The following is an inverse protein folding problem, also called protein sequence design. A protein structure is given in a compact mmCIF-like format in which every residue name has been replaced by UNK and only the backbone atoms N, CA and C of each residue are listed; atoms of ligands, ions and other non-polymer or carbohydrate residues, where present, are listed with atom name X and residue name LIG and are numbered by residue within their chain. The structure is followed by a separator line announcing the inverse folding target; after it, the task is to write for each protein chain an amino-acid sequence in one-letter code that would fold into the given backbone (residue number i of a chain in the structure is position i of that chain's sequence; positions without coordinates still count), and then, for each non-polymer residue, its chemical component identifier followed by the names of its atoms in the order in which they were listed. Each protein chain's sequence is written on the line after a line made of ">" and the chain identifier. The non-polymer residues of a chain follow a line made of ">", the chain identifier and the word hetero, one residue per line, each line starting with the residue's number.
data_IF_745656297719
#
_entry.id   IF_745656297719
#
_cell.length_a   1.000
_cell.length_b   1.000
_cell.length_c   1.000
_cell.angle_alpha   90.00
_cell.angle_beta   90.00
_cell.angle_gamma   90.00
#
_symmetry.space_group_name_H-M   'P 1'
#
loop_
_entity.id
_entity.type
_entity.pdbx_description
1 polymer ?
#
# COMPACT_ATOMS: atom_id res chain seq x y z
N UNK A 1 40.13 -6.26 -2.26
CA UNK A 1 38.66 -5.72 -2.56
C UNK A 1 37.96 -6.31 -3.99
N UNK A 2 36.36 -6.50 -3.31
CA UNK A 2 36.23 -7.09 -4.23
C UNK A 2 36.00 -6.65 -5.78
N UNK A 3 35.71 -7.35 -6.84
CA UNK A 3 35.44 -6.33 -8.28
C UNK A 3 34.24 -6.00 -8.01
N UNK A 4 33.88 -4.31 -9.19
CA UNK A 4 32.63 -3.87 -9.62
C UNK A 4 31.90 -5.00 -9.63
N UNK A 5 31.96 -5.66 -10.53
CA UNK A 5 30.92 -6.82 -10.74
C UNK A 5 30.37 -7.69 -9.46
N UNK A 6 31.29 -7.92 -8.75
CA UNK A 6 31.12 -8.74 -7.36
C UNK A 6 30.11 -8.04 -6.56
N UNK A 7 30.68 -6.80 -6.56
CA UNK A 7 29.68 -5.57 -5.16
C UNK A 7 28.24 -5.67 -6.17
N UNK A 8 28.43 -5.53 -7.56
CA UNK A 8 26.82 -5.71 -7.94
C UNK A 8 26.33 -6.71 -7.69
N UNK A 9 26.61 -7.87 -7.95
CA UNK A 9 26.03 -8.84 -8.09
C UNK A 9 25.57 -9.31 -6.89
N UNK A 10 26.60 -8.88 -5.51
CA UNK A 10 25.98 -8.97 -4.05
C UNK A 10 24.91 -8.22 -3.89
N UNK A 11 25.37 -6.82 -3.73
CA UNK A 11 23.88 -6.15 -3.96
C UNK A 11 22.75 -6.12 -4.77
N UNK A 12 22.90 -6.64 -5.55
CA UNK A 12 21.62 -7.66 -6.47
C UNK A 12 20.47 -8.32 -5.51
N UNK A 13 21.76 -9.49 -4.90
CA UNK A 13 21.26 -10.65 -4.42
C UNK A 13 20.77 -10.27 -3.27
N UNK A 14 21.25 -9.47 -2.19
CA UNK A 14 21.06 -8.92 -1.20
C UNK A 14 19.65 -8.15 -1.18
N UNK A 15 19.40 -7.54 -2.70
CA UNK A 15 18.24 -6.51 -2.81
C UNK A 15 16.65 -7.30 -3.52
N UNK A 16 17.04 -8.02 -3.83
CA UNK A 16 16.00 -9.34 -3.77
C UNK A 16 15.39 -9.77 -2.63
N UNK A 17 16.26 -10.46 -1.94
CA UNK A 17 15.96 -11.20 -0.26
C UNK A 17 15.41 -9.86 0.52
N UNK A 18 15.71 -8.59 -0.06
CA UNK A 18 15.18 -7.75 1.66
C UNK A 18 14.10 -7.16 1.08
N UNK A 19 13.82 -7.31 -0.21
CA UNK A 19 12.65 -6.54 -0.26
C UNK A 19 11.55 -8.02 -0.18
N UNK A 20 11.80 -9.10 -0.43
CA UNK A 20 11.05 -10.12 -0.25
C UNK A 20 10.66 -10.77 1.01
N UNK A 21 11.47 -10.41 2.11
CA UNK A 21 11.33 -10.58 3.37
C UNK A 21 10.81 -9.50 4.28
N UNK A 22 11.24 -8.20 4.04
CA UNK A 22 10.72 -6.94 4.26
C UNK A 22 8.95 -6.96 4.15
N UNK A 23 8.62 -7.61 2.60
CA UNK A 23 7.50 -7.48 2.20
C UNK A 23 6.19 -8.74 2.63
N UNK A 24 7.16 -9.83 3.32
CA UNK A 24 6.69 -10.96 3.53
C UNK A 24 5.96 -10.53 4.94
N UNK A 25 4.68 -10.67 5.10
CA UNK A 25 3.68 -9.84 6.11
C UNK A 25 2.31 -11.14 6.16
N UNK A 26 2.96 -12.09 7.10
CA UNK A 26 1.84 -13.84 7.31
C UNK A 26 0.41 -12.85 7.88
N UNK A 27 0.39 -11.59 8.83
CA UNK A 27 -1.02 -11.03 9.26
C UNK A 27 -1.85 -10.21 8.13
N UNK A 28 -1.05 -10.14 6.28
CA UNK A 28 -1.54 -9.48 5.72
C UNK A 28 -3.22 -9.79 5.29
N UNK A 29 -3.22 -11.59 5.27
CA UNK A 29 -4.80 -11.59 4.65
C UNK A 29 -5.53 -11.79 5.88
N UNK A 30 -5.28 -11.17 7.54
CA UNK A 30 -5.87 -11.06 8.32
C UNK A 30 -5.99 -9.75 9.09
N UNK A 31 -5.72 -8.88 8.38
CA UNK A 31 -5.16 -7.58 8.45
C UNK A 31 -5.89 -6.78 9.87
N UNK A 32 -7.01 -6.20 9.36
CA UNK A 32 -8.19 -5.66 10.20
C UNK A 32 -8.90 -6.42 11.10
N UNK A 33 -9.18 -7.64 10.96
CA UNK A 33 -9.83 -8.78 11.95
C UNK A 33 -8.70 -8.79 13.42
N UNK A 34 -6.93 -9.23 12.71
CA UNK A 34 -6.30 -8.56 13.95
C UNK A 34 -6.36 -7.71 14.77
N UNK A 35 -6.43 -6.84 14.42
CA UNK A 35 -6.54 -5.60 15.34
C UNK A 35 -8.02 -5.65 16.18
N UNK A 36 -8.77 -6.02 15.53
CA UNK A 36 -9.79 -6.27 16.39
C UNK A 36 -10.06 -7.21 17.36
N UNK A 37 -9.71 -8.48 16.95
CA UNK A 37 -9.70 -9.58 18.00
C UNK A 37 -8.19 -9.16 18.82
N UNK A 38 -7.68 -8.47 18.62
CA UNK A 38 -6.69 -7.62 20.19
C UNK A 38 -7.58 -6.53 20.70
N UNK A 39 -8.82 -6.28 20.70
CA UNK A 39 -10.04 -5.70 20.80
C UNK A 39 -10.02 -3.89 20.76
N UNK A 40 -9.66 -3.67 19.79
CA UNK A 40 -9.32 -2.53 19.31
C UNK A 40 -11.23 -2.34 18.65
N UNK A 41 -11.68 -0.99 18.34
CA UNK A 41 -12.59 -0.31 17.51
C UNK A 41 -12.30 -0.52 16.18
N UNK A 42 -13.22 -0.36 15.25
CA UNK A 42 -13.47 0.39 13.86
C UNK A 42 -12.72 1.42 14.00
N UNK A 43 -13.00 2.74 14.96
CA UNK A 43 -12.40 3.80 14.91
C UNK A 43 -11.20 3.85 15.36
N UNK A 44 -10.40 2.80 16.24
CA UNK A 44 -9.04 3.00 16.92
C UNK A 44 -8.59 2.05 15.79
N UNK A 45 -8.80 1.31 14.88
CA UNK A 45 -8.40 0.72 13.70
C UNK A 45 -7.63 2.22 12.55
N UNK A 46 -9.08 2.50 12.75
CA UNK A 46 -9.29 3.92 11.49
C UNK A 46 -8.13 4.86 11.86
N UNK A 47 -8.02 5.53 13.41
CA UNK A 47 -7.13 5.87 13.54
C UNK A 47 -5.72 5.72 13.59
N UNK A 48 -5.67 4.73 14.01
CA UNK A 48 -4.19 3.86 13.71
C UNK A 48 -3.93 3.86 12.54
N UNK A 49 -4.22 3.16 11.42
CA UNK A 49 -3.80 3.40 9.89
C UNK A 49 -3.87 4.96 9.07
N UNK A 50 -4.28 5.95 9.80
CA UNK A 50 -4.25 7.59 9.34
C UNK A 50 -2.48 7.75 10.37
N UNK A 51 -2.40 7.54 10.92
CA UNK A 51 -1.52 7.91 11.86
C UNK A 51 0.08 6.97 11.07
N UNK A 52 -0.38 5.63 10.69
CA UNK A 52 0.77 4.85 10.04
C UNK A 52 1.29 5.90 8.48
N UNK A 53 -0.16 6.35 8.35
CA UNK A 53 -0.27 7.01 6.61
C UNK A 53 0.86 8.68 7.00
N UNK A 54 0.29 9.39 7.99
CA UNK A 54 0.82 10.58 8.23
C UNK A 54 2.13 10.48 8.58
N UNK A 55 2.72 8.66 9.63
CA UNK A 55 3.89 8.87 9.70
C UNK A 55 4.89 8.72 8.62
N UNK A 56 4.45 7.83 7.48
CA UNK A 56 5.17 7.88 6.26
C UNK A 56 5.40 9.36 5.64
N UNK A 57 4.66 10.11 5.20
CA UNK A 57 4.53 11.09 4.88
C UNK A 57 5.64 12.19 5.53
N UNK A 58 5.75 11.70 7.02
CA UNK A 58 6.61 13.02 8.03
C UNK A 58 8.13 12.47 8.06
N UNK A 59 8.14 11.38 7.65
CA UNK A 59 9.32 10.73 7.75
C UNK A 59 9.90 10.57 5.70
N UNK A 60 9.49 10.12 5.31
CA UNK A 60 9.90 10.34 3.65
C UNK A 60 10.58 11.54 3.47
N UNK A 61 10.88 12.63 3.20
CA UNK A 61 11.54 13.65 3.30
C UNK A 61 12.81 13.92 4.39
N UNK A 62 12.96 13.86 5.37
CA UNK A 62 13.77 13.62 6.15
C UNK A 62 15.03 12.40 6.20
N UNK A 63 14.23 11.61 5.86
CA UNK A 63 14.74 9.95 5.55
C UNK A 63 15.83 10.26 4.10
N UNK A 64 15.46 10.47 2.89
CA UNK A 64 16.06 11.24 1.85
C UNK A 64 17.04 11.76 2.67
N UNK A 65 16.82 12.85 3.09
CA UNK A 65 18.23 13.80 3.41
C UNK A 65 19.14 12.83 4.24
N UNK A 66 18.96 12.07 5.42
CA UNK A 66 19.52 11.44 6.03
C UNK A 66 20.16 10.34 5.43
N UNK A 67 19.50 9.57 3.83
CA UNK A 67 20.54 8.63 3.27
C UNK A 67 21.69 9.35 3.01
N UNK A 68 21.35 10.83 2.81
CA UNK A 68 22.01 11.31 1.36
C UNK A 68 23.66 11.60 2.51
N UNK A 69 23.39 11.78 3.75
CA UNK A 69 23.99 12.32 5.14
C UNK A 69 24.86 11.05 5.21
N UNK A 70 24.52 10.36 5.88
CA UNK A 70 24.86 8.90 6.45
C UNK A 70 25.00 7.68 5.25
N UNK A 71 24.72 7.74 4.33
CA UNK A 71 24.66 6.48 3.66
C UNK A 71 23.49 5.44 3.49
N UNK A 72 23.26 5.26 1.79
CA UNK A 72 21.77 4.34 1.65
C UNK A 72 21.69 3.32 2.63
N UNK A 73 23.18 2.53 2.51
CA UNK A 73 22.83 1.27 3.54
C UNK A 73 22.72 0.95 4.87
N UNK A 74 23.00 2.87 5.57
CA UNK A 74 22.72 2.92 7.05
C UNK A 74 21.30 2.80 7.55
N UNK A 75 20.75 3.80 6.31
CA UNK A 75 19.08 3.72 6.33
C UNK A 75 18.69 2.58 6.02
N UNK A 76 18.70 1.54 4.97
CA UNK A 76 18.43 0.52 5.11
C UNK A 76 18.21 -0.63 5.82
N UNK A 77 19.56 -0.49 6.99
CA UNK A 77 19.66 -1.69 7.65
C UNK A 77 18.68 -1.31 8.52
N UNK A 78 18.87 0.66 9.53
CA UNK A 78 17.95 1.30 10.21
C UNK A 78 16.47 0.97 10.00
N UNK A 79 15.85 0.74 8.74
CA UNK A 79 14.53 0.74 8.37
C UNK A 79 14.38 -0.97 8.97
N UNK A 80 15.43 -2.00 8.34
CA UNK A 80 15.27 -3.57 9.15
C UNK A 80 15.08 -3.18 10.95
N UNK A 81 15.92 -2.73 11.22
CA UNK A 81 16.00 -2.54 12.76
C UNK A 81 14.41 -2.43 13.35
N UNK A 82 14.17 -1.15 12.45
CA UNK A 82 12.73 -0.50 13.05
C UNK A 82 11.30 -1.62 12.80
N UNK A 83 11.61 -2.38 11.69
CA UNK A 83 10.92 -3.82 11.65
C UNK A 83 10.71 -4.90 12.58
N UNK A 84 12.11 -5.15 13.12
CA UNK A 84 12.52 -5.97 14.29
C UNK A 84 11.29 -4.94 15.34
N UNK A 85 11.61 -3.51 15.84
CA UNK A 85 10.91 -3.44 16.88
C UNK A 85 9.79 -3.09 16.54
N UNK A 86 9.25 -3.11 15.04
CA UNK A 86 7.66 -3.55 14.95
C UNK A 86 7.10 -4.53 15.29
N UNK A 87 7.73 -5.78 14.91
CA UNK A 87 7.46 -6.99 15.01
C UNK A 87 7.07 -6.90 16.82
N UNK A 88 7.79 -7.16 17.60
CA UNK A 88 8.58 -7.21 18.83
C UNK A 88 7.40 -6.52 19.60
N UNK A 89 6.78 -5.40 19.05
CA UNK A 89 5.45 -4.98 19.57
C UNK A 89 4.48 -5.61 19.65
N UNK A 90 4.49 -5.94 18.22
CA UNK A 90 3.28 -7.03 18.36
C UNK A 90 3.02 -8.14 18.92
N UNK A 91 4.58 -8.86 18.92
CA UNK A 91 4.39 -10.31 19.12
C UNK A 91 4.52 -10.24 21.40
N UNK A 92 4.80 -8.79 21.95
CA UNK A 92 4.40 -9.03 23.05
C UNK A 92 3.30 -7.92 23.62
N UNK A 93 2.34 -7.63 22.90
CA UNK A 93 1.46 -6.53 22.87
C UNK A 93 0.17 -7.28 23.82
N UNK A 94 -0.62 -6.65 24.61
CA UNK A 94 -1.63 -7.29 25.32
C UNK A 94 -2.63 -7.48 24.86
N UNK A 95 -3.65 -8.06 24.65
CA UNK A 95 -5.09 -8.50 24.53
C UNK A 95 -6.06 -7.94 25.27
N UNK A 96 -6.83 -6.92 25.23
CA UNK A 96 -7.78 -6.42 25.79
C UNK A 96 -7.73 -5.76 26.67
N UNK A 97 -6.44 -4.85 26.51
CA UNK A 97 -6.21 -3.92 27.94
C UNK A 97 -6.50 -2.84 27.57
N UNK A 98 -7.38 -2.54 26.50
CA UNK A 98 -8.03 -1.47 26.26
C UNK A 98 -6.85 -0.10 25.96
N UNK A 99 -6.80 1.30 26.50
CA UNK A 99 -5.89 1.81 26.56
C UNK A 99 -4.18 1.34 26.30
N UNK A 100 -3.97 0.61 26.85
CA UNK A 100 -2.60 0.16 26.53
C UNK A 100 -2.30 -0.54 25.22
N UNK A 101 -3.40 -1.08 24.89
CA UNK A 101 -3.52 -1.64 23.61
C UNK A 101 -3.27 -1.02 22.28
N UNK A 102 -4.19 0.26 22.47
CA UNK A 102 -4.11 1.44 22.12
C UNK A 102 -2.91 1.87 21.35
N UNK A 103 -2.20 2.33 22.82
CA UNK A 103 -1.01 2.80 22.87
C UNK A 103 0.20 2.55 22.21
N UNK A 104 0.23 0.77 22.58
CA UNK A 104 1.18 0.23 21.76
C UNK A 104 0.88 -0.03 20.13
N UNK A 105 0.18 -0.14 19.78
CA UNK A 105 -0.69 -0.40 18.33
C UNK A 105 0.12 1.13 18.20
N UNK A 106 -0.44 2.33 18.69
CA UNK A 106 -0.28 3.65 17.80
C UNK A 106 1.64 3.64 17.91
N UNK A 107 2.03 3.51 18.77
CA UNK A 107 3.73 3.19 18.73
C UNK A 107 4.37 2.63 17.49
N UNK A 108 3.56 1.16 17.57
CA UNK A 108 4.02 -0.12 16.38
C UNK A 108 3.65 0.71 14.91
N UNK A 109 2.58 1.90 14.64
CA UNK A 109 2.08 2.71 13.66
C UNK A 109 3.06 3.64 13.33
N UNK A 110 3.77 3.96 14.26
CA UNK A 110 4.61 5.10 14.04
C UNK A 110 5.89 4.46 13.21
N UNK A 111 6.39 3.43 13.97
CA UNK A 111 7.77 2.70 13.87
C UNK A 111 7.33 1.96 12.57
N UNK A 112 6.76 1.39 12.70
CA UNK A 112 5.96 0.66 10.71
C UNK A 112 6.05 1.98 9.72
N UNK A 113 5.54 3.23 9.71
CA UNK A 113 5.42 4.35 8.75
C UNK A 113 7.02 4.78 8.44
N UNK A 114 7.69 5.22 9.86
CA UNK A 114 9.22 5.57 9.91
C UNK A 114 9.62 4.53 9.35
N UNK A 115 9.66 3.19 9.25
CA UNK A 115 10.66 1.90 8.66
C UNK A 115 10.34 2.19 7.04
N UNK A 116 9.12 1.90 6.65
CA UNK A 116 8.62 2.33 5.26
C UNK A 116 9.49 3.78 4.60
N UNK A 117 9.33 4.59 5.40
CA UNK A 117 9.64 5.57 5.12
C UNK A 117 11.20 5.61 4.62
N UNK A 118 11.59 5.12 5.64
CA UNK A 118 13.37 4.59 5.86
C UNK A 118 13.71 4.12 4.59
N UNK A 119 12.68 3.23 4.17
CA UNK A 119 13.75 1.91 2.71
C UNK A 119 12.68 2.21 1.55
N UNK A 120 11.91 3.37 1.51
CA UNK A 120 11.37 4.11 0.12
C UNK A 120 12.17 4.81 -0.73
N UNK A 121 12.66 3.69 -1.44
CA UNK A 121 13.69 4.45 -2.32
C UNK A 121 15.00 4.52 -2.29
N UNK A 122 15.62 4.41 -1.16
CA UNK A 122 17.07 4.34 -0.80
C UNK A 122 18.04 2.85 -0.73
N UNK A 123 16.93 1.91 -0.69
CA UNK A 123 17.67 0.45 -1.06
C UNK A 123 17.42 0.45 -2.62
N UNK A 124 16.59 0.65 -3.38
CA UNK A 124 16.63 0.90 -4.75
C UNK A 124 17.41 1.54 -5.86
N UNK A 125 17.98 2.90 -5.04
CA UNK A 125 19.09 3.93 -5.68
C UNK A 125 20.41 2.76 -5.05
N UNK A 126 20.39 2.42 -4.13
CA UNK A 126 21.77 1.73 -3.45
C UNK A 126 22.36 0.86 -4.56
N UNK A 127 20.91 -0.38 -4.98
CA UNK A 127 21.83 -1.18 -6.06
C UNK A 127 21.86 -0.84 -7.20
N UNK A 128 20.91 0.10 -7.69
CA UNK A 128 21.12 1.06 -8.80
C UNK A 128 22.54 1.29 -9.15
N UNK A 129 22.65 2.16 -8.25
CA UNK A 129 24.34 2.58 -8.58
C UNK A 129 25.96 1.67 -8.56
N UNK A 130 25.57 0.60 -7.86
CA UNK A 130 26.25 -0.31 -7.84
C UNK A 130 26.17 -1.15 -8.98
N UNK A 131 25.60 -1.33 -10.23
CA UNK A 131 25.40 -1.65 -11.18
C UNK A 131 26.33 -1.06 -12.46
N UNK A 132 27.20 -1.38 -12.90
CA UNK A 132 28.08 -0.68 -13.96
C UNK A 132 27.34 0.11 -14.84
N UNK A 133 27.90 1.55 -15.13
CA UNK A 133 27.18 2.50 -16.23
C UNK A 133 26.47 1.59 -17.81
N UNK A 134 27.49 0.82 -17.97
CA UNK A 134 27.68 -0.08 -19.48
C UNK A 134 26.41 -1.14 -19.25
N UNK A 135 25.66 -0.91 -19.69
CA UNK A 135 23.89 -1.79 -19.81
C UNK A 135 23.31 -1.88 -18.43
N UNK A 136 23.25 -0.04 -17.35
CA UNK A 136 22.72 -0.54 -16.38
C UNK A 136 21.48 -0.50 -16.62
N UNK A 137 20.55 0.49 -17.24
CA UNK A 137 19.38 0.40 -17.32
C UNK A 137 18.74 -1.36 -17.78
N UNK A 138 19.36 -1.93 -18.76
CA UNK A 138 19.13 -3.25 -19.25
C UNK A 138 19.33 -4.20 -17.83
N UNK A 139 20.06 -3.83 -17.07
CA UNK A 139 20.18 -5.06 -15.85
C UNK A 139 19.00 -4.93 -15.21
N UNK A 140 19.10 -3.62 -14.67
CA UNK A 140 18.02 -2.89 -13.90
C UNK A 140 16.69 -3.58 -14.16
N UNK A 141 16.06 -3.04 -15.22
CA UNK A 141 15.01 -4.01 -15.85
C UNK A 141 14.90 -5.70 -15.60
N UNK A 142 15.84 -6.08 -15.71
CA UNK A 142 15.73 -7.62 -15.27
C UNK A 142 15.69 -7.63 -14.25
N UNK A 143 16.55 -7.22 -12.80
CA UNK A 143 16.18 -7.34 -11.64
C UNK A 143 14.59 -7.18 -11.20
N UNK A 144 13.98 -5.49 -11.63
CA UNK A 144 13.30 -5.48 -10.79
C UNK A 144 11.90 -6.35 -11.38
N UNK A 145 12.35 -7.39 -12.72
CA UNK A 145 11.45 -8.20 -13.26
C UNK A 145 11.61 -9.77 -12.64
N UNK A 146 12.60 -9.82 -12.20
CA UNK A 146 13.18 -11.28 -11.50
C UNK A 146 12.36 -10.66 -9.77
N UNK A 147 12.14 -9.49 -9.27
CA UNK A 147 11.88 -9.19 -7.97
C UNK A 147 10.19 -9.12 -7.60
N UNK A 148 9.72 -8.70 -9.01
CA UNK A 148 8.29 -8.82 -9.12
C UNK A 148 7.70 -10.02 -8.83
N UNK A 149 8.62 -11.32 -9.47
CA UNK A 149 8.43 -12.77 -9.79
C UNK A 149 8.38 -13.28 -8.41
N UNK A 150 9.32 -12.81 -7.52
CA UNK A 150 9.88 -13.27 -6.36
C UNK A 150 8.43 -12.98 -5.18
N UNK A 151 8.52 -11.38 -5.11
CA UNK A 151 7.29 -11.01 -4.66
C UNK A 151 5.83 -11.65 -4.53
N UNK A 152 5.57 -11.62 -5.40
CA UNK A 152 4.42 -12.63 -6.66
C UNK A 152 4.39 -13.65 -5.84
N UNK A 153 5.01 -14.81 -6.16
CA UNK A 153 5.40 -15.89 -5.40
C UNK A 153 5.44 -16.50 -3.62
N UNK A 154 6.09 -15.24 -3.24
CA UNK A 154 6.10 -15.28 -1.76
C UNK A 154 4.78 -14.68 -1.08
N UNK A 155 4.68 -13.59 -1.63
CA UNK A 155 2.89 -13.09 -1.08
C UNK A 155 2.07 -14.28 -1.26
N UNK A 156 1.88 -15.01 -2.20
CA UNK A 156 0.63 -16.11 -2.41
C UNK A 156 1.18 -17.22 -1.08
N UNK A 157 2.30 -17.37 -1.12
CA UNK A 157 2.39 -18.65 0.01
C UNK A 157 2.56 -18.27 1.27
N UNK A 158 2.88 -16.83 1.41
CA UNK A 158 2.89 -16.34 2.88
C UNK A 158 1.23 -15.43 3.52
N UNK A 159 0.77 -15.46 2.45
CA UNK A 159 -0.72 -14.78 2.83
C UNK A 159 -1.68 -16.30 2.73
N UNK A 160 -1.33 -17.93 2.26
CA UNK A 160 -1.95 -18.93 2.65
C UNK A 160 -1.56 -19.58 4.11
N UNK A 161 -0.23 -19.14 4.45
CA UNK A 161 1.03 -19.82 5.31
C UNK A 161 -0.23 -19.16 6.54
N UNK A 162 -0.19 -17.40 6.39
CA UNK A 162 -0.30 -16.42 7.46
C UNK A 162 -2.12 -16.55 7.96
N UNK A 163 -3.05 -16.92 6.87
CA UNK A 163 -4.33 -17.05 7.16
C UNK A 163 -4.83 -18.70 7.66
N UNK A 164 -3.50 -19.89 7.36
CA UNK A 164 -4.31 -20.84 7.94
C UNK A 164 -3.78 -20.73 9.41
N UNK A 165 -2.43 -20.46 9.72
CA UNK A 165 -2.03 -20.52 10.94
C UNK A 165 -2.87 -19.44 11.87
N UNK A 166 -3.42 -18.27 11.67
CA UNK A 166 -4.63 -17.57 12.00
C UNK A 166 -5.99 -18.34 12.80
N UNK A 167 -6.36 -18.88 11.48
CA UNK A 167 -7.30 -19.91 12.43
C UNK A 167 -7.41 -21.16 13.00
N UNK A 168 -7.94 -20.69 14.11
CA UNK A 168 -8.11 -21.82 15.25
C UNK A 168 -8.94 -23.03 14.99
N UNK A 169 -9.78 -23.28 14.06
CA UNK A 169 -10.59 -24.72 13.68
C UNK A 169 -9.72 -25.11 12.43
N UNK A 170 -9.13 -24.24 11.83
CA UNK A 170 -8.13 -24.91 10.91
C UNK A 170 -6.73 -25.63 11.60
N UNK A 171 -5.97 -24.67 12.50
CA UNK A 171 -5.04 -25.95 13.16
C UNK A 171 -5.68 -26.61 14.06
N UNK A 172 -6.75 -26.81 14.74
CA UNK A 172 -7.53 -27.86 15.50
C UNK A 172 -7.38 -29.02 14.74
N UNK A 173 -7.75 -29.04 13.43
CA UNK A 173 -7.64 -29.99 12.53
C UNK A 173 -6.33 -30.81 11.89
N UNK A 174 -4.97 -29.75 12.43
CA UNK A 174 -3.35 -30.82 12.11
C UNK A 174 -3.69 -31.29 13.41
N UNK A 175 -3.11 -32.84 12.68
CA UNK A 175 -2.11 -33.55 13.91
C UNK A 175 -1.60 -32.66 14.70
N UNK A 176 -1.28 -32.76 16.00
CA UNK A 176 -0.27 -32.41 16.63
C UNK A 176 -0.77 -30.72 17.44
N UNK A 177 -1.51 -30.09 16.68
CA UNK A 177 -2.12 -28.75 16.38
C UNK A 177 -3.01 -28.75 17.61
N UNK A 178 -3.65 -29.54 17.63
CA UNK A 178 -4.93 -29.93 18.77
C UNK A 178 -5.01 -29.25 20.28
N UNK A 179 -6.00 -28.11 20.19
CA UNK A 179 -6.04 -27.41 21.94
C UNK A 179 -5.38 -26.44 22.16
N UNK A 180 -5.24 -25.52 20.52
CA UNK A 180 -4.80 -24.07 20.77
C UNK A 180 -5.84 -23.46 20.96
N UNK A 181 -5.39 -22.03 21.53
CA UNK A 181 -6.10 -21.75 21.73
C UNK A 181 -6.60 -20.07 20.59
N UNK A 182 -6.78 -19.43 20.76
CA UNK A 182 -7.17 -18.80 19.82
C UNK A 182 -6.12 -17.22 19.82
N UNK A 183 -6.04 -17.04 21.08
CA UNK A 183 -4.62 -16.23 21.50
C UNK A 183 -3.69 -16.70 20.66
N UNK A 184 -3.04 -17.78 20.83
CA UNK A 184 -2.00 -18.33 20.58
C UNK A 184 -2.14 -18.80 18.61
N UNK A 185 -3.26 -19.06 18.30
CA UNK A 185 -3.24 -18.55 16.69
C UNK A 185 -2.90 -17.07 16.01
N UNK A 186 -3.62 -16.51 17.01
CA UNK A 186 -3.79 -15.26 16.60
C UNK A 186 -2.11 -14.66 16.46
N UNK A 187 -0.90 -15.17 17.42
CA UNK A 187 0.37 -14.56 17.59
C UNK A 187 0.83 -15.51 17.00
N UNK A 188 0.84 -16.60 15.98
CA UNK A 188 1.83 -17.26 15.10
C UNK A 188 1.97 -16.77 13.76
N UNK A 189 1.00 -16.26 13.18
CA UNK A 189 1.76 -14.49 12.35
C UNK A 189 2.88 -14.09 12.43
N UNK A 190 2.42 -13.65 13.40
CA UNK A 190 3.31 -12.20 14.15
C UNK A 190 4.90 -13.43 14.85
N UNK A 191 4.86 -13.90 15.04
CA UNK A 191 5.90 -14.84 15.58
C UNK A 191 6.64 -15.22 14.21
N UNK A 192 6.12 -15.48 13.21
CA UNK A 192 6.74 -15.62 11.47
C UNK A 192 7.18 -14.26 10.90
N UNK A 193 6.39 -13.70 11.28
CA UNK A 193 7.10 -12.18 10.85
C UNK A 193 8.54 -11.51 11.64
N UNK A 194 8.31 -11.96 12.78
CA UNK A 194 9.30 -11.25 13.75
C UNK A 194 10.58 -12.60 13.19
N UNK A 195 10.85 -13.43 13.02
CA UNK A 195 11.39 -14.07 11.99
C UNK A 195 12.15 -14.09 10.59
N UNK A 196 10.92 -13.10 10.10
CA UNK A 196 11.53 -12.52 8.75
C UNK A 196 11.98 -11.46 9.03
N UNK A 197 11.81 -10.33 10.33
CA UNK A 197 12.35 -9.39 10.17
C UNK A 197 13.59 -9.12 10.67
N UNK A 198 14.23 -10.20 11.07
CA UNK A 198 15.72 -10.75 11.84
C UNK A 198 16.33 -11.41 10.76
N UNK A 199 15.81 -12.06 9.63
CA UNK A 199 16.03 -12.28 8.41
C UNK A 199 16.26 -11.15 7.37
N UNK A 200 15.70 -10.19 7.62
CA UNK A 200 15.46 -9.18 7.02
C UNK A 200 16.73 -7.87 7.46
N UNK A 201 16.97 -7.78 8.66
CA UNK A 201 18.30 -7.02 9.25
C UNK A 201 19.27 -7.95 8.58
N UNK A 202 19.84 -9.21 9.08
CA UNK A 202 20.83 -9.90 8.80
C UNK A 202 21.25 -10.34 6.71
N UNK A 203 20.35 -9.53 6.00
CA UNK A 203 20.49 -9.88 4.77
C UNK A 203 20.66 -8.15 4.50
N UNK A 204 19.89 -7.04 5.57
CA UNK A 204 20.36 -5.78 5.06
C UNK A 204 22.27 -5.36 5.43
N UNK A 205 22.63 -5.96 6.75
CA UNK A 205 23.98 -6.19 6.82
C UNK A 205 24.76 -6.58 5.54
N UNK A 206 24.31 -7.35 4.66
CA UNK A 206 25.15 -7.57 3.25
C UNK A 206 25.31 -6.39 2.40
N UNK A 207 24.60 -5.72 2.12
CA UNK A 207 24.58 -4.37 1.33
C UNK A 207 26.12 -3.91 1.66
N UNK A 208 26.67 -3.45 0.50
CA UNK A 208 27.84 -2.48 0.24
C UNK A 208 27.22 -1.39 0.07
N UNK A 209 27.91 -0.18 0.38
CA UNK A 209 27.57 1.45 -0.15
C UNK A 209 29.35 1.60 -0.82
N UNK A 210 28.56 1.40 -2.30
CA UNK A 210 29.28 2.66 -3.25
C UNK A 210 29.09 3.78 -3.63
N UNK A 211 28.23 4.33 -3.22
CA UNK A 211 27.71 6.05 -3.21
C UNK A 211 28.78 6.59 -2.29
N UNK A 212 30.09 7.63 -2.79
CA UNK A 212 30.60 8.38 -1.70
C UNK A 212 29.84 8.73 -0.81
N UNK A 213 30.29 9.24 0.69
CA UNK A 213 29.28 10.23 1.28
C UNK A 213 29.40 11.40 0.68
N UNK A 214 28.49 12.54 0.96
CA UNK A 214 28.31 13.59 0.67
C UNK A 214 29.69 14.74 1.47
N UNK A 215 30.86 14.88 1.21
CA UNK A 215 31.64 15.77 2.20
C UNK A 215 31.55 16.99 2.23
N UNK A 216 30.10 17.60 2.32
CA UNK A 216 29.47 18.98 2.05
C UNK A 216 28.84 18.49 3.91
N UNK A 217 30.07 20.05 4.20
CA UNK A 217 29.34 19.93 5.92
C UNK A 217 27.76 20.64 5.78
N UNK A 218 27.02 20.38 5.04
CA UNK A 218 25.40 20.82 5.12
C UNK A 218 24.72 20.23 6.51
N UNK A 219 24.21 21.18 7.29
CA UNK A 219 23.23 20.31 8.58
C UNK A 219 21.91 19.45 7.75
N UNK A 220 21.97 18.65 8.66
CA UNK A 220 20.72 17.56 8.56
C UNK A 220 19.51 18.70 8.08
N UNK A 221 19.38 19.98 8.76
CA UNK A 221 18.06 21.11 8.79
C UNK A 221 18.30 21.54 7.28
N UNK A 222 19.65 21.95 6.85
CA UNK A 222 19.55 22.55 5.62
C UNK A 222 19.00 21.58 4.27
N UNK A 223 19.17 19.96 4.66
CA UNK A 223 19.21 19.03 3.60
C UNK A 223 17.76 18.93 3.90
N UNK A 224 16.79 18.82 4.68
CA UNK A 224 15.52 18.48 4.69
C UNK A 224 14.82 19.86 4.52
N UNK A 225 15.25 20.92 4.41
CA UNK A 225 14.78 22.00 3.90
C UNK A 225 14.63 22.23 2.45
N UNK A 226 15.91 21.46 1.87
CA UNK A 226 16.26 21.60 0.56
C UNK A 226 15.14 20.54 0.06
N UNK A 227 15.50 19.41 0.11
CA UNK A 227 14.31 18.35 -0.32
C UNK A 227 13.00 18.58 -0.04
N UNK A 228 12.35 19.47 1.25
CA UNK A 228 10.91 19.83 1.02
C UNK A 228 10.64 21.11 0.13
N UNK A 229 11.52 21.87 0.06
CA UNK A 229 11.22 22.98 -0.98
C UNK A 229 11.51 22.50 -2.19
N UNK A 230 12.11 21.64 -2.72
CA UNK A 230 12.27 20.63 -3.90
C UNK A 230 10.60 20.20 -4.17
N UNK A 231 10.26 19.32 -2.70
CA UNK A 231 8.92 18.62 -3.25
C UNK A 231 7.73 19.63 -3.42
N UNK A 232 8.00 21.65 -3.06
CA UNK A 232 7.11 22.06 -2.92
C UNK A 232 7.21 22.70 -4.43
N UNK A 233 8.18 22.61 -4.88
CA UNK A 233 8.55 23.19 -6.71
C UNK A 233 8.07 22.11 -7.76
N UNK A 234 7.92 20.76 -6.98
CA UNK A 234 7.18 20.08 -8.00
C UNK A 234 6.01 19.88 -7.66
N UNK A 235 5.00 20.18 -6.95
CA UNK A 235 3.58 20.15 -6.60
C UNK A 235 3.12 21.71 -7.15
N UNK A 236 4.18 22.66 -7.19
CA UNK A 236 3.67 23.68 -7.66
C UNK A 236 3.78 23.49 -9.92
N UNK A 237 4.80 22.52 -9.96
CA UNK A 237 4.66 22.22 -11.09
C UNK A 237 3.51 21.49 -12.08
N UNK A 238 3.44 20.39 -11.07
CA UNK A 238 1.87 19.86 -11.00
C UNK A 238 0.99 20.54 -11.26
N UNK A 239 0.73 21.41 -10.49
CA UNK A 239 -0.38 22.73 -10.39
C UNK A 239 -0.49 23.38 -11.48
N UNK A 240 0.54 23.44 -12.23
CA UNK A 240 0.71 23.98 -13.87
C UNK A 240 0.47 23.75 -14.81
N UNK A 241 0.86 21.86 -14.51
CA UNK A 241 0.26 20.77 -15.31
C UNK A 241 -0.94 20.80 -15.55
N UNK A 242 -2.31 20.94 -16.65
CA UNK A 242 -3.44 20.41 -16.47
C UNK A 242 -3.58 18.63 -16.36
N UNK A 243 -2.81 18.27 -17.26
CA UNK A 243 -2.64 16.40 -17.23
C UNK A 243 -2.33 15.86 -16.00
N UNK A 244 -1.54 16.74 -15.72
CA UNK A 244 -0.50 15.68 -14.41
C UNK A 244 -1.35 15.91 -13.52
N UNK A 245 -2.42 17.22 -12.77
CA UNK A 245 -3.00 17.39 -12.09
C UNK A 245 -4.74 16.43 -12.28
N UNK A 246 -5.19 16.50 -13.35
CA UNK A 246 -5.78 15.20 -13.30
C UNK A 246 -5.49 13.74 -13.24
N UNK A 247 -4.45 13.47 -13.57
CA UNK A 247 -4.10 12.75 -13.62
C UNK A 247 -3.81 12.10 -11.85
N UNK A 248 -3.32 12.84 -11.30
CA UNK A 248 -2.86 12.55 -9.56
C UNK A 248 -4.71 12.65 -9.10
N UNK A 249 -5.16 13.73 -9.40
CA UNK A 249 -6.67 13.61 -8.75
C UNK A 249 -7.48 12.53 -8.79
N UNK A 250 -7.17 11.89 -10.03
CA UNK A 250 -8.38 11.05 -10.51
C UNK A 250 -7.94 9.54 -9.62
N UNK A 251 -5.81 9.51 -10.13
CA UNK A 251 -5.56 8.38 -8.34
C UNK A 251 -5.70 8.45 -7.33
N UNK A 252 -5.76 9.75 -6.81
CA UNK A 252 -5.87 9.90 -5.09
C UNK A 252 -7.51 9.17 -5.16
N UNK A 253 -8.51 9.33 -5.50
CA UNK A 253 -9.65 9.43 -6.05
C UNK A 253 -10.06 8.03 -6.01
N UNK A 254 -9.45 7.14 -6.83
CA UNK A 254 -9.40 6.01 -7.44
C UNK A 254 -8.95 4.35 -6.10
N UNK A 255 -6.96 5.25 -5.80
CA UNK A 255 -6.55 4.72 -5.14
C UNK A 255 -7.24 4.31 -3.53
N UNK A 256 -7.84 5.48 -3.16
CA UNK A 256 -8.92 5.86 -1.94
C UNK A 256 -9.67 4.78 -1.51
N UNK A 257 -10.28 4.47 -2.90
CA UNK A 257 -11.85 3.55 -2.32
C UNK A 257 -11.10 2.39 -2.36
N UNK A 258 -10.10 1.44 -3.31
CA UNK A 258 -9.26 0.49 -3.88
C UNK A 258 -8.76 0.03 -1.98
N UNK A 259 -7.80 1.21 -2.20
CA UNK A 259 -6.97 1.14 -0.81
C UNK A 259 -7.97 0.75 0.43
N UNK A 260 -8.93 1.44 0.64
CA UNK A 260 -9.88 0.90 1.61
C UNK A 260 -10.41 -0.13 1.86
N UNK A 261 -10.91 -0.67 0.89
CA UNK A 261 -11.56 -2.12 0.70
C UNK A 261 -10.05 -3.14 1.00
N UNK A 262 -8.42 -2.84 0.39
CA UNK A 262 -7.99 -3.88 0.79
C UNK A 262 -7.56 -4.01 2.00
N UNK A 263 -7.39 -2.72 2.95
CA UNK A 263 -7.50 -2.21 4.25
C UNK A 263 -8.29 -3.20 5.02
N UNK A 264 -9.58 -3.55 4.47
CA UNK A 264 -10.94 -3.85 5.82
C UNK A 264 -11.35 -5.10 4.79
N UNK A 265 -10.54 -5.54 4.43
CA UNK A 265 -11.04 -6.89 3.79
C UNK A 265 -11.07 -7.81 4.39
N UNK A 266 -10.31 -8.14 5.58
CA UNK A 266 -10.55 -9.21 6.18
C UNK A 266 -11.64 -9.45 7.31
N UNK A 267 -12.28 -8.15 7.54
CA UNK A 267 -13.51 -7.81 8.25
C UNK A 267 -14.96 -8.01 7.09
N UNK A 268 -14.48 -8.18 5.85
CA UNK A 268 -16.01 -8.34 5.24
C UNK A 268 -15.51 -9.43 4.74
N UNK A 269 -14.70 -10.16 4.49
CA UNK A 269 -14.72 -11.86 4.81
C UNK A 269 -15.20 -12.91 6.07
N UNK A 270 -15.00 -11.82 6.63
CA UNK A 270 -15.80 -12.02 8.52
C UNK A 270 -17.11 -11.94 8.42
N UNK A 271 -17.67 -10.60 8.16
CA UNK A 271 -18.95 -10.48 7.44
C UNK A 271 -19.97 -11.39 6.92
N UNK A 272 -19.17 -11.88 5.78
CA UNK A 272 -19.75 -13.18 4.71
C UNK A 272 -19.60 -14.17 5.76
N UNK A 273 -19.47 -14.86 6.80
CA UNK A 273 -19.45 -15.80 7.41
C UNK A 273 -18.21 -16.86 6.73
N UNK A 274 -17.05 -16.07 5.86
CA UNK A 274 -15.85 -17.01 5.59
C UNK A 274 -15.28 -17.27 6.62
N UNK A 275 -14.60 -18.66 6.81
CA UNK A 275 -13.29 -18.76 7.80
C UNK A 275 -11.98 -17.99 7.63
N UNK A 276 -11.36 -17.84 8.62
CA UNK A 276 -9.97 -16.95 8.23
C UNK A 276 -9.25 -17.76 7.05
N UNK A 277 -8.94 -18.71 7.63
CA UNK A 277 -8.00 -19.72 6.76
C UNK A 277 -8.35 -19.38 5.39
N UNK A 278 -9.34 -19.17 4.95
CA UNK A 278 -9.49 -18.63 3.31
C UNK A 278 -8.94 -17.39 2.91
N UNK A 279 -8.91 -16.55 3.73
CA UNK A 279 -8.50 -15.12 3.57
C UNK A 279 -7.06 -15.32 2.76
N UNK A 280 -6.25 -16.15 3.00
CA UNK A 280 -4.71 -16.56 2.21
C UNK A 280 -5.36 -16.94 0.86
N UNK A 281 -6.39 -17.79 0.69
CA UNK A 281 -7.01 -18.18 -0.84
C UNK A 281 -7.24 -16.89 -1.46
N UNK A 282 -8.20 -16.20 -0.54
CA UNK A 282 -9.05 -15.55 -1.57
C UNK A 282 -7.78 -14.32 -1.93
N UNK A 283 -6.71 -14.00 -1.22
CA UNK A 283 -5.70 -12.73 -1.45
C UNK A 283 -5.08 -13.64 -2.74
N UNK A 284 -4.69 -15.17 -2.80
CA UNK A 284 -3.69 -15.13 -3.57
C UNK A 284 -4.47 -15.51 -4.72
N UNK A 285 -6.00 -15.40 -5.34
CA UNK A 285 -6.30 -15.78 -6.28
C UNK A 285 -6.43 -13.87 -6.66
N UNK A 286 -6.95 -13.33 -5.99
CA UNK A 286 -6.57 -11.63 -6.64
C UNK A 286 -4.83 -11.38 -7.17
N UNK A 287 -4.56 -12.13 -6.70
CA UNK A 287 -2.70 -12.13 -7.16
C UNK A 287 -2.74 -12.77 -8.17
N UNK A 288 -3.47 -13.95 -8.88
CA UNK A 288 -3.47 -14.18 -9.78
C UNK A 288 -3.91 -13.58 -11.08
N UNK A 289 -4.91 -13.35 -10.73
CA UNK A 289 -5.77 -12.65 -11.49
C UNK A 289 -5.00 -11.31 -11.87
N UNK A 290 -4.21 -10.44 -10.91
CA UNK A 290 -3.67 -9.29 -10.84
C UNK A 290 -2.71 -9.82 -12.16
N UNK A 291 -2.14 -11.20 -12.22
CA UNK A 291 -1.04 -11.44 -13.42
C UNK A 291 -2.08 -11.58 -14.90
N UNK A 292 -2.70 -11.79 -15.11
CA UNK A 292 -3.83 -12.16 -16.08
C UNK A 292 -3.91 -10.44 -16.76
N UNK A 293 -4.76 -9.58 -15.13
CA UNK A 293 -4.75 -8.14 -15.60
C UNK A 293 -4.34 -7.67 -16.45
N UNK A 294 -2.45 -7.87 -16.33
CA UNK A 294 -1.21 -6.97 -16.81
C UNK A 294 -1.27 -6.80 -18.35
N UNK A 295 -1.37 -8.49 -18.50
CA UNK A 295 -1.25 -8.97 -20.16
C UNK A 295 -2.61 -8.06 -20.78
N UNK A 296 -3.38 -7.61 -20.51
CA UNK A 296 -4.88 -6.82 -20.99
C UNK A 296 -4.58 -5.67 -21.17
N UNK A 297 -4.40 -5.31 -20.17
CA UNK A 297 -4.09 -3.59 -19.86
C UNK A 297 -2.90 -3.13 -20.21
N UNK A 298 -2.09 -3.82 -20.53
CA UNK A 298 -1.02 -3.57 -21.98
C UNK A 298 -1.44 -3.29 -23.22
N UNK A 299 -2.21 -4.13 -23.77
CA UNK A 299 -2.71 -3.50 -24.85
C UNK A 299 -4.23 -3.13 -25.05
N UNK A 300 -4.64 -2.66 -24.15
CA UNK A 300 -5.72 -1.72 -23.97
C UNK A 300 -5.45 0.27 -24.17
N UNK A 301 -3.92 0.36 -23.26
CA UNK A 301 -3.26 1.13 -23.61
C UNK A 301 -2.91 2.14 -25.26
N UNK A 302 -2.98 0.73 -26.28
CA UNK A 302 -2.49 0.43 -27.45
C UNK A 302 -4.00 1.14 -28.57
N UNK A 303 -4.66 0.96 -27.73
CA UNK A 303 -6.39 0.80 -28.42
C UNK A 303 -7.47 1.69 -28.05
N UNK A 304 -7.38 2.18 -26.27
CA UNK A 304 -8.39 2.88 -26.04
C UNK A 304 -8.07 4.83 -26.07
N UNK A 305 -8.66 5.39 -25.54
CA UNK A 305 -8.18 6.56 -25.22
C UNK A 305 -7.77 6.34 -23.53
N UNK A 306 -7.39 7.66 -23.02
CA UNK A 306 -7.01 7.10 -21.37
C UNK A 306 -8.38 7.74 -20.83
N UNK A 307 -9.06 8.77 -21.45
CA UNK A 307 -10.24 8.50 -20.72
C UNK A 307 -11.49 7.53 -20.45
N UNK A 308 -10.70 6.84 -21.77
CA UNK A 308 -11.88 5.25 -22.01
C UNK A 308 -11.53 4.43 -20.21
N UNK A 309 -9.91 4.39 -20.32
CA UNK A 309 -9.23 3.25 -19.74
C UNK A 309 -9.29 3.78 -18.13
N UNK A 310 -9.11 5.00 -17.67
CA UNK A 310 -9.92 5.57 -16.16
C UNK A 310 -11.35 5.28 -16.03
N UNK A 311 -11.50 5.30 -17.19
CA UNK A 311 -13.60 5.35 -16.98
C UNK A 311 -13.74 4.05 -16.82
N UNK A 312 -12.94 3.10 -17.12
CA UNK A 312 -13.45 1.77 -17.04
C UNK A 312 -13.02 1.33 -15.93
N UNK A 313 -12.05 1.54 -14.98
CA UNK A 313 -11.54 1.27 -13.61
C UNK A 313 -12.62 1.96 -12.89
N UNK A 314 -13.28 2.94 -12.96
CA UNK A 314 -13.92 3.91 -12.08
C UNK A 314 -15.35 3.24 -12.31
N UNK A 315 -15.54 2.23 -12.94
CA UNK A 315 -17.06 1.45 -13.59
C UNK A 315 -16.27 -0.05 -12.18
N UNK A 316 -15.37 -0.50 -12.69
CA UNK A 316 -14.99 -1.47 -11.71
C UNK A 316 -15.52 -1.15 -10.41
N UNK A 317 -14.54 0.04 -9.95
CA UNK A 317 -14.31 0.27 -8.85
C UNK A 317 -16.08 0.83 -8.03
N UNK A 318 -16.55 1.53 -9.05
CA UNK A 318 -18.65 1.25 -8.64
C UNK A 318 -19.09 -0.38 -8.49
N UNK A 319 -18.58 -0.84 -9.36
CA UNK A 319 -19.69 -2.27 -9.37
C UNK A 319 -19.13 -3.31 -8.29
N UNK A 320 -17.95 -2.87 -7.99
CA UNK A 320 -17.40 -3.41 -6.51
C UNK A 320 -17.77 -2.85 -5.51
N UNK A 321 -18.07 -1.55 -5.38
CA UNK A 321 -18.85 -1.21 -4.04
C UNK A 321 -19.91 -1.42 -4.10
N UNK A 322 -20.87 -1.45 -5.15
CA UNK A 322 -22.23 -1.56 -4.91
C UNK A 322 -22.18 -3.17 -4.56
N UNK A 323 -21.47 -3.98 -5.02
CA UNK A 323 -21.97 -5.22 -4.75
C UNK A 323 -21.28 -6.03 -3.54
N UNK A 324 -20.60 -4.82 -2.72
CA UNK A 324 -20.21 -5.39 -1.35
C UNK A 324 -21.21 -4.23 -0.93
N UNK A 325 -21.63 -3.73 -0.44
CA UNK A 325 -22.78 -2.50 -0.16
C UNK A 325 -24.08 -3.56 -0.26
N UNK A 326 -24.66 -4.22 -0.91
CA UNK A 326 -25.57 -4.71 -1.14
C UNK A 326 -25.92 -6.33 -0.58
N UNK A 327 -24.79 -6.78 0.13
CA UNK A 327 -24.24 -7.41 0.84
C UNK A 327 -25.51 -8.63 0.15
N UNK A 328 -25.44 -9.58 -0.76
CA UNK A 328 -26.33 -10.35 -1.28
C UNK A 328 -26.01 -11.35 -0.57
N UNK A 329 -26.63 -11.70 0.95
CA UNK A 329 -26.24 -12.67 2.25
C UNK A 329 -27.38 -13.56 1.40
N UNK A 330 -28.40 -13.62 0.68
CA UNK A 330 -28.94 -14.04 -0.23
C UNK A 330 -28.23 -16.06 -0.85
N UNK A 331 -27.18 -15.55 -1.48
CA UNK A 331 -26.50 -16.40 -2.28
C UNK A 331 -25.09 -16.79 -0.73
N UNK A 332 -25.11 -17.85 -0.85
CA UNK A 332 -23.79 -18.50 0.05
C UNK A 332 -22.79 -17.21 0.17
N UNK A 333 -21.71 -17.26 1.49
CA UNK A 333 -21.12 -16.23 1.41
C UNK A 333 -19.29 -16.21 0.42
N UNK A 334 -19.14 -17.13 -0.15
CA UNK A 334 -18.57 -17.01 -1.34
C UNK A 334 -19.08 -16.39 -2.27
N UNK A 335 -20.34 -15.96 -2.76
CA UNK A 335 -20.77 -15.49 -3.65
C UNK A 335 -20.33 -13.96 -3.69
N UNK A 336 -20.41 -13.05 -2.34
CA UNK A 336 -19.75 -11.94 -2.04
C UNK A 336 -18.76 -11.90 -2.15
N UNK A 337 -17.62 -13.17 -2.26
CA UNK A 337 -16.26 -13.13 -2.86
C UNK A 337 -15.58 -12.70 -4.08
N UNK A 338 -17.07 -12.45 -5.09
CA UNK A 338 -17.23 -12.08 -6.58
C UNK A 338 -17.07 -10.39 -6.70
N UNK A 339 -17.59 -10.39 -5.81
CA UNK A 339 -17.51 -8.73 -5.71
C UNK A 339 -15.90 -8.03 -5.49
N UNK A 340 -15.46 -9.03 -4.96
CA UNK A 340 -14.32 -8.42 -4.89
C UNK A 340 -13.43 -8.38 -6.16
N UNK A 341 -13.43 -9.18 -6.51
CA UNK A 341 -12.45 -9.37 -8.63
C UNK A 341 -12.67 -7.27 -8.71
N UNK A 342 -13.71 -7.11 -9.06
CA UNK A 342 -13.83 -5.25 -9.73
C UNK A 342 -12.91 -4.57 -9.25
N UNK A 343 -12.36 -4.76 -7.50
CA UNK A 343 -11.80 -4.37 -6.85
C UNK A 343 -9.82 -4.57 -7.44
N UNK A 344 -9.40 -5.76 -7.08
CA UNK A 344 -7.91 -6.44 -8.28
C UNK A 344 -7.85 -6.06 -8.95
N UNK A 345 -9.09 -6.50 -10.43
CA UNK A 345 -8.67 -5.70 -11.66
C UNK A 345 -8.85 -4.12 -11.82
N UNK A 346 -9.13 -2.98 -10.79
CA UNK A 346 -9.26 -1.73 -10.83
C UNK A 346 -8.06 -1.60 -10.34
N UNK A 347 -7.25 -2.01 -9.44
CA UNK A 347 -6.22 -1.79 -9.04
C UNK A 347 -4.32 -1.89 -9.38
N UNK A 348 -4.73 -3.17 -9.94
CA UNK A 348 -3.87 -3.30 -10.75
C UNK A 348 -3.51 -2.31 -12.58
N UNK A 349 -5.35 -2.22 -12.68
CA UNK A 349 -5.14 -1.14 -13.75
C UNK A 349 -4.79 0.10 -13.82
N UNK A 350 -5.34 0.88 -12.58
CA UNK A 350 -5.07 1.82 -12.07
C UNK A 350 -3.76 2.21 -11.93
N UNK A 351 -2.87 1.81 -11.60
CA UNK A 351 -1.49 1.58 -11.13
C UNK A 351 -0.42 1.79 -12.27
N UNK A 352 -1.21 0.90 -13.38
CA UNK A 352 -0.74 0.49 -14.81
C UNK A 352 -0.99 2.31 -15.56
N UNK A 353 -2.22 2.71 -15.49
CA UNK A 353 -2.79 3.46 -16.41
C UNK A 353 -1.83 4.72 -15.93
N UNK A 354 -1.89 5.01 -14.18
CA UNK A 354 -1.00 6.39 -13.81
C UNK A 354 -0.18 6.19 -14.12
N UNK A 355 1.40 5.46 -14.49
CA UNK A 355 2.46 5.30 -14.30
C UNK A 355 3.03 5.37 -15.95
N UNK A 356 2.04 4.91 -16.73
CA UNK A 356 1.94 5.02 -18.36
C UNK A 356 1.72 6.73 -18.29
N UNK A 357 0.42 7.19 -17.76
CA UNK A 357 0.06 8.26 -18.34
C UNK A 357 1.37 9.79 -17.73
N UNK A 358 1.53 9.57 -16.73
CA UNK A 358 1.80 10.31 -15.90
C UNK A 358 3.39 10.73 -16.63
N UNK A 359 4.39 9.53 -16.58
CA UNK A 359 5.29 9.34 -17.62
C UNK A 359 5.23 10.03 -18.83
N UNK A 360 4.05 9.82 -19.81
CA UNK A 360 4.06 10.20 -20.88
C UNK A 360 3.86 12.17 -20.74
N UNK A 361 3.69 12.58 -19.90
CA UNK A 361 3.02 14.47 -19.31
C UNK A 361 4.06 14.45 -18.79
N UNK A 362 4.99 14.05 -17.94
CA UNK A 362 6.48 14.45 -17.58
C UNK A 362 7.44 14.60 -18.11
N UNK A 363 8.36 15.55 -18.19
CA UNK A 363 9.74 15.86 -18.70
C UNK A 363 10.43 14.87 -18.05
N UNK A 364 11.69 14.58 -18.81
CA UNK A 364 12.61 13.46 -18.12
C UNK A 364 13.08 14.18 -16.63
N UNK A 365 13.64 15.47 -16.57
CA UNK A 365 14.15 15.66 -15.67
C UNK A 365 13.40 16.33 -14.43
N UNK A 366 11.70 15.82 -14.53
CA UNK A 366 10.89 15.92 -13.49
C UNK A 366 10.29 14.59 -13.07
N UNK A 367 10.17 13.85 -14.12
CA UNK A 367 9.53 12.36 -14.01
C UNK A 367 9.42 11.77 -12.74
N UNK A 368 11.14 11.60 -12.24
CA UNK A 368 11.21 10.73 -10.84
C UNK A 368 10.43 11.36 -9.44
N UNK A 369 10.57 12.81 -9.69
CA UNK A 369 9.69 13.74 -8.63
C UNK A 369 8.64 13.60 -8.62
N UNK A 370 7.70 13.69 -9.68
CA UNK A 370 6.72 13.50 -9.88
C UNK A 370 6.23 12.25 -9.37
N UNK A 371 6.85 11.39 -9.80
CA UNK A 371 6.18 9.60 -9.00
C UNK A 371 6.67 9.38 -7.80
N UNK A 372 7.57 10.31 -7.30
CA UNK A 372 7.71 10.51 -5.57
C UNK A 372 6.68 10.92 -5.24
N UNK A 373 6.33 12.44 -5.68
CA UNK A 373 5.13 13.42 -5.30
C UNK A 373 3.74 12.40 -5.63
N UNK A 374 3.22 11.58 -6.38
CA UNK A 374 2.38 10.68 -6.40
C UNK A 374 2.32 9.86 -5.48
N UNK A 375 3.42 9.09 -4.99
CA UNK A 375 3.56 8.43 -4.23
C UNK A 375 3.09 8.72 -2.50
N UNK A 376 3.88 10.28 -2.41
CA UNK A 376 3.59 11.00 -0.91
C UNK A 376 2.13 10.89 -0.69
N UNK A 377 1.17 11.66 -2.21
CA UNK A 377 -0.09 11.99 -1.98
C UNK A 377 -0.85 11.56 -1.91
N UNK A 378 -0.57 9.77 -2.66
CA UNK A 378 -1.63 8.70 -2.16
C UNK A 378 -1.35 8.00 -0.88
N UNK A 379 0.04 8.45 -0.33
CA UNK A 379 -0.18 8.41 1.61
C UNK A 379 -1.20 9.21 2.28
N UNK A 380 -0.96 10.25 1.90
CA UNK A 380 -1.62 11.27 2.59
C UNK A 380 -3.16 11.14 2.08
N UNK A 381 -3.64 10.51 0.65
CA UNK A 381 -5.00 10.36 0.81
C UNK A 381 -5.32 9.25 1.33
N UNK A 382 -4.92 8.01 1.73
CA UNK A 382 -5.05 6.78 2.36
C UNK A 382 -5.38 7.40 3.27
N UNK A 383 -4.16 8.11 4.70
CA UNK A 383 -4.46 8.58 5.65
C UNK A 383 -5.83 9.76 6.01
N UNK A 384 -6.32 10.60 5.24
CA UNK A 384 -7.70 11.33 5.00
C UNK A 384 -8.57 10.23 4.71
N UNK A 385 -8.58 9.45 4.17
CA UNK A 385 -9.62 8.17 3.97
C UNK A 385 -10.08 7.35 5.42
N UNK A 386 -9.07 6.84 5.59
CA UNK A 386 -9.18 6.51 6.82
C UNK A 386 -9.86 7.52 8.22
N UNK A 387 -9.17 8.48 8.23
CA UNK A 387 -9.96 9.40 8.87
C UNK A 387 -11.20 9.59 8.63
N UNK A 388 -11.86 9.51 7.34
CA UNK A 388 -13.05 9.49 7.50
C UNK A 388 -13.66 8.58 7.76
N UNK A 389 -13.40 7.37 7.19
CA UNK A 389 -14.08 6.34 7.72
C UNK A 389 -14.31 6.02 9.52
N UNK A 390 -12.85 6.36 9.99
CA UNK A 390 -13.41 6.24 11.55
C UNK A 390 -13.94 7.44 12.13
N UNK A 391 -14.56 8.42 11.51
CA UNK A 391 -15.51 9.50 11.55
C UNK A 391 -16.91 9.10 11.38
N UNK A 392 -17.32 7.99 10.03
CA UNK A 392 -18.18 7.69 9.54
C UNK A 392 -19.00 6.64 10.27
N UNK A 393 -17.62 5.51 11.07
CA UNK A 393 -18.08 4.80 11.82
C UNK A 393 -18.04 4.75 13.64
N UNK A 394 -17.75 5.98 13.69
CA UNK A 394 -17.93 6.85 14.98
C UNK A 394 -19.52 7.46 15.36
N UNK A 395 -19.69 8.12 13.94
CA UNK A 395 -21.59 8.72 13.67
C UNK A 395 -22.15 7.48 13.78
N UNK A 396 -22.30 6.32 12.88
CA UNK A 396 -22.68 5.34 12.45
C UNK A 396 -23.19 4.98 14.07
N UNK A 397 -21.91 4.15 14.82
CA UNK A 397 -22.12 4.23 16.51
C UNK A 397 -22.89 4.32 17.17
N UNK A 398 -22.94 5.99 17.54
CA UNK A 398 -24.02 7.14 18.00
C UNK A 398 -25.28 7.19 17.86
N UNK A 399 -25.39 7.21 16.02
CA UNK A 399 -26.27 7.08 15.33
C UNK A 399 -27.57 5.67 15.44
N UNK A 400 -26.87 4.51 16.24
CA UNK A 400 -27.66 2.98 15.91
C UNK A 400 -27.18 2.88 17.50
N UNK A 401 -27.06 3.62 18.59
CA UNK A 401 -26.80 3.11 19.93
C UNK A 401 -27.95 1.72 20.04
N UNK A 402 -29.15 2.31 20.06
CA UNK A 402 -29.81 1.38 20.94
C UNK A 402 -29.86 0.08 19.95
N UNK A 403 -30.18 0.29 18.24
CA UNK A 403 -29.85 -0.97 18.09
C UNK A 403 -28.55 -2.13 17.89
N UNK A 404 -27.13 -1.56 18.56
CA UNK A 404 -25.99 -2.05 18.93
C UNK A 404 -25.76 -2.46 20.25
N UNK A 405 -26.45 -2.16 21.35
CA UNK A 405 -26.40 -2.12 22.42
C UNK A 405 -26.78 -3.57 22.99
N UNK A 406 -27.83 -4.29 22.67
CA UNK A 406 -27.76 -6.05 22.59
C UNK A 406 -26.57 -6.74 21.66
N UNK A 407 -25.75 -6.08 20.93
CA UNK A 407 -24.66 -7.04 20.22
C UNK A 407 -23.58 -7.26 20.71
N UNK A 408 -22.86 -8.14 20.81
CA UNK A 408 -21.52 -8.42 20.60
C UNK A 408 -20.77 -7.65 19.94
N UNK A 409 -19.13 -7.39 20.63
CA UNK A 409 -18.36 -6.64 20.11
C UNK A 409 -18.11 -7.60 18.39
N UNK A 410 -17.88 -8.18 18.31
CA UNK A 410 -18.00 -8.67 16.94
C UNK A 410 -19.13 -8.60 16.09
N UNK A 411 -20.43 -8.49 16.53
CA UNK A 411 -21.49 -8.67 15.68
C UNK A 411 -21.77 -6.63 15.47
N UNK A 412 -21.30 -6.20 16.54
CA UNK A 412 -21.15 -4.61 16.29
C UNK A 412 -20.52 -4.14 15.30
N UNK A 413 -19.03 -4.55 15.08
CA UNK A 413 -18.26 -4.42 14.21
C UNK A 413 -18.69 -4.60 12.35
N UNK A 414 -19.16 -5.59 12.13
CA UNK A 414 -19.84 -6.13 11.55
C UNK A 414 -20.98 -5.31 10.99
N UNK A 415 -22.27 -4.88 12.45
CA UNK A 415 -23.37 -3.99 11.45
C UNK A 415 -22.53 -2.69 11.12
N UNK A 416 -21.89 -2.39 12.06
CA UNK A 416 -20.72 -0.70 11.48
C UNK A 416 -20.40 -0.99 10.11
N UNK A 417 -19.54 -1.97 9.91
CA UNK A 417 -18.85 -2.22 8.61
C UNK A 417 -20.39 -2.33 7.36
N UNK A 418 -21.19 -2.80 7.52
CA UNK A 418 -22.15 -2.91 6.98
C UNK A 418 -23.11 -1.89 6.68
N UNK A 419 -23.30 -1.01 7.66
CA UNK A 419 -23.95 0.50 7.16
C UNK A 419 -22.74 1.43 6.71
N UNK A 420 -21.32 1.08 7.39
CA UNK A 420 -20.42 2.17 6.39
C UNK A 420 -20.19 1.59 4.92
N UNK A 421 -20.38 0.72 4.66
CA UNK A 421 -20.22 0.13 2.91
C UNK A 421 -21.45 0.87 2.17
N UNK A 422 -22.67 0.85 2.76
CA UNK A 422 -23.63 0.74 1.89
C UNK A 422 -23.51 2.60 1.26
N UNK A 423 -22.67 3.20 2.16
CA UNK A 423 -22.87 5.14 1.75
C UNK A 423 -21.33 4.88 0.46
N UNK A 424 -20.27 3.95 0.63
CA UNK A 424 -19.46 4.26 -0.32
C UNK A 424 -19.44 4.19 -2.02
N UNK A 425 -20.64 3.62 -2.59
CA UNK A 425 -20.76 3.23 -3.78
C UNK A 425 -21.44 4.76 -4.33
N UNK A 426 -22.15 5.41 -3.65
CA UNK A 426 -23.00 7.20 -3.49
C UNK A 426 -22.13 8.51 -3.17
N UNK A 427 -20.90 7.80 -2.31
CA UNK A 427 -19.78 8.90 -2.16
C UNK A 427 -18.54 8.75 -3.24
N UNK A 428 -18.94 7.71 -3.63
CA UNK A 428 -17.51 7.23 -4.82
C UNK A 428 -18.15 8.02 -6.46
N UNK A 429 -19.33 7.38 -6.79
CA UNK A 429 -20.18 8.36 -7.45
C UNK A 429 -20.29 9.77 -7.83
N UNK A 430 -20.23 10.70 -6.05
CA UNK A 430 -20.42 11.95 -6.19
C UNK A 430 -19.29 12.77 -6.29
N UNK A 431 -18.33 12.07 -5.51
CA UNK A 431 -16.55 12.67 -6.11
C UNK A 431 -16.27 12.23 -7.55
N UNK A 432 -16.64 11.45 -7.73
CA UNK A 432 -16.58 10.85 -9.44
C UNK A 432 -16.96 11.66 -10.45
N UNK A 433 -18.50 12.06 -9.97
CA UNK A 433 -19.38 12.98 -11.12
C UNK A 433 -18.54 14.89 -10.79
N UNK A 434 -18.05 14.76 -9.55
CA UNK A 434 -17.44 16.11 -9.33
C UNK A 434 -16.10 16.77 -10.15
N UNK A 435 -15.32 15.23 -9.78
CA UNK A 435 -14.29 15.35 -10.49
C UNK A 435 -14.26 15.44 -12.18
N UNK A 436 -15.31 15.04 -12.37
CA UNK A 436 -15.18 15.01 -14.07
C UNK A 436 -16.07 16.17 -14.61
N UNK A 437 -16.94 16.82 -13.61
CA UNK A 437 -17.61 18.25 -13.85
C UNK A 437 -16.32 19.57 -13.66
N UNK A 438 -15.46 19.60 -12.89
CA UNK A 438 -14.51 20.11 -12.37
C UNK A 438 -13.56 19.92 -13.76
N UNK A 439 -12.97 18.88 -14.34
CA UNK A 439 -12.10 18.44 -15.67
C UNK A 439 -12.92 18.97 -16.73
N UNK A 440 -14.12 18.93 -16.91
CA UNK A 440 -15.29 19.50 -18.10
C UNK A 440 -15.12 20.99 -17.81
N UNK A 441 -15.75 21.46 -16.35
CA UNK A 441 -15.19 23.00 -16.35
C UNK A 441 -13.93 23.74 -16.39
N UNK A 442 -13.06 23.67 -15.84
CA UNK A 442 -12.00 23.81 -16.12
C UNK A 442 -10.97 23.25 -17.64
N UNK A 443 -11.01 22.36 -18.02
CA UNK A 443 -10.35 22.07 -19.33
C UNK A 443 -11.36 21.75 -20.40
N UNK A 444 -11.11 22.73 -21.52
CA UNK A 444 -11.93 22.41 -22.70
C UNK A 444 -11.46 21.62 -23.40
N UNK A 445 -10.62 21.01 -23.11
CA UNK A 445 -10.08 19.91 -24.47
C UNK A 445 -10.39 18.19 -23.55
N UNK A 446 -10.85 17.99 -22.24
CA UNK A 446 -11.05 16.76 -21.26
C UNK A 446 -9.49 15.85 -21.18
N UNK A 447 -9.52 15.57 -20.74
CA UNK A 447 -8.43 14.54 -20.50
C UNK A 447 -7.68 13.94 -21.35
N UNK A 448 -8.12 13.16 -22.41
CA UNK A 448 -7.36 12.91 -23.67
C UNK A 448 -6.77 13.70 -24.33
N UNK A 449 -7.01 15.19 -24.37
CA UNK A 449 -6.52 15.95 -25.37
C UNK A 449 -5.80 16.62 -24.27
N UNK A 450 -5.72 16.64 -23.04
CA UNK A 450 -4.90 17.32 -22.58
C UNK A 450 -2.94 16.37 -22.21
N UNK A 451 -3.59 15.30 -22.56
CA UNK A 451 -2.60 13.97 -22.50
C UNK A 451 -1.87 14.14 -24.23
N UNK A 452 -2.41 14.18 -25.08
CA UNK A 452 -1.87 14.33 -26.41
C UNK A 452 -1.30 16.09 -26.69
N UNK A 453 -1.68 16.92 -25.35
CA UNK A 453 -1.22 18.14 -26.03
C UNK A 453 0.35 17.91 -25.33
N UNK A 454 0.18 17.45 -23.89
CA UNK A 454 1.85 17.33 -22.98
C UNK A 454 2.52 16.20 -23.81
N UNK A 455 2.14 15.35 -24.58
CA UNK A 455 3.12 14.38 -25.66
C UNK A 455 3.50 14.53 -26.44
N UNK A 456 3.10 15.62 -27.68
CA UNK A 456 3.85 16.57 -28.30
C UNK A 456 4.91 17.59 -28.13
N UNK A 457 5.92 17.07 -28.88
CA UNK A 457 7.77 17.75 -28.84
C UNK A 457 7.21 19.26 -28.86
N UNK A 458 7.63 19.94 -27.74
CA UNK A 458 7.68 21.04 -27.79
C UNK A 458 8.83 21.80 -29.37
N UNK A 459 8.77 21.49 -30.55
CA UNK A 459 8.82 22.01 -31.48
C UNK A 459 8.65 23.04 -31.44
N UNK A 460 8.99 24.60 -30.82
CA UNK A 460 9.00 25.76 -31.25
C UNK A 460 9.31 27.02 -30.66
N UNK A 461 10.70 26.85 -31.08
CA UNK A 461 11.90 27.74 -30.60
C UNK A 461 13.49 27.55 -30.89
N UNK A 462 12.81 28.19 -32.24
CA UNK A 462 14.43 28.66 -33.31
C UNK A 462 14.31 29.95 -32.62
#
# INVERSE_FOLDING_TARGET
>A
MDSPAAIATRNITAFLWFRVLFNSRFYYPIYTILFLDFGLSLEEFATLNMVWAASIVLFEVPSGALADKLGRKHLVVFSAWLMVVEMLLLCFMPIGAGPLTFAMFLVNRIVSGMAEACCSGADEALVYDAIPAAGRDAAWTRVLARLMRWQSLTFMIVALIGAAVYSQDFMNRLPGFTGLSKETCMRIPLWLNLGMAFATLAVSLRFIDTHPRSTERASLGALTRASFAQMLATGRWILRSPAAVVLILTGLLYDSFTRLFYTIGSNYYRLLGIDESYNGLILAGGAAIGIGTALVVEKLVGVLKPSHNLGMVAALIFAGLLGIAHQITAWNGWAGVLFVVPFWLAMRSLHYFLSQYLNKVSDSSHRATVLSFKGLTMNLAYGLVMMFYGMQTAWLRHGHESELAPLGKQETDEKLLSLAMSWWPWIFAALAALLVIFVRLRYRRGLTGLIAQNAAPSHAGT
#
